data_IF_226528398991
#
_entry.id   IF_226528398991
#
_cell.length_a   1.000
_cell.length_b   1.000
_cell.length_c   1.000
_cell.angle_alpha   90.00
_cell.angle_beta   90.00
_cell.angle_gamma   90.00
#
_symmetry.space_group_name_H-M   'P 1'
#
loop_
_entity.id
_entity.type
_entity.pdbx_description
1 polymer ?
#
# COMPACT_ATOMS: atom_id res chain seq x y z
N UNK A 1 33.61 -7.62 51.34
CA UNK A 1 32.92 -6.14 50.69
C UNK A 1 33.11 -6.14 49.62
N UNK A 2 32.49 -6.96 48.83
CA UNK A 2 32.31 -6.80 47.27
C UNK A 2 31.16 -5.84 46.48
N UNK A 3 32.24 -4.86 46.37
CA UNK A 3 31.55 -3.24 45.50
C UNK A 3 30.86 -4.06 44.07
N UNK A 4 30.22 -4.40 43.90
CA UNK A 4 29.37 -4.50 42.41
C UNK A 4 29.35 -3.61 41.68
N UNK A 5 29.81 -3.06 41.02
CA UNK A 5 29.80 -1.96 39.56
C UNK A 5 28.79 -2.15 39.21
N UNK A 6 26.96 -1.50 39.06
CA UNK A 6 26.16 -1.53 37.95
C UNK A 6 26.25 -0.96 36.72
N UNK A 7 27.02 -1.62 36.01
CA UNK A 7 26.65 -0.74 34.84
C UNK A 7 25.94 -0.69 34.32
N UNK A 8 24.96 0.58 34.40
CA UNK A 8 23.97 1.22 33.84
C UNK A 8 23.99 1.24 32.01
N UNK A 9 23.23 -0.02 31.16
CA UNK A 9 23.68 0.17 29.91
C UNK A 9 22.45 1.44 29.70
N UNK A 10 22.76 2.57 29.33
CA UNK A 10 22.02 3.83 28.33
C UNK A 10 22.06 3.25 27.41
N UNK A 11 20.96 2.55 26.98
CA UNK A 11 20.46 3.08 25.90
C UNK A 11 20.08 4.04 25.00
N UNK A 12 21.65 3.94 24.11
CA UNK A 12 21.80 5.08 23.07
C UNK A 12 20.46 4.99 22.12
N UNK A 13 19.55 5.86 21.81
CA UNK A 13 18.51 6.20 21.04
C UNK A 13 19.40 6.31 19.60
N UNK A 14 19.75 5.78 19.00
CA UNK A 14 20.30 5.64 17.60
C UNK A 14 19.20 6.14 16.72
N UNK A 15 19.38 7.69 16.51
CA UNK A 15 18.83 8.24 15.58
C UNK A 15 19.04 7.84 14.17
N UNK A 16 17.99 7.18 14.05
CA UNK A 16 17.80 6.03 12.65
C UNK A 16 18.02 7.41 11.44
N UNK A 17 19.28 7.27 10.78
CA UNK A 17 19.51 8.58 10.28
C UNK A 17 18.57 8.78 8.76
N UNK A 18 17.90 8.01 8.38
CA UNK A 18 16.75 8.29 7.50
C UNK A 18 15.97 6.29 7.27
N UNK A 19 14.56 6.63 7.11
CA UNK A 19 13.99 5.94 6.11
C UNK A 19 14.96 5.35 5.05
N UNK A 20 14.11 4.65 3.96
CA UNK A 20 14.72 4.06 2.46
C UNK A 20 14.12 5.45 1.55
N UNK A 21 14.78 5.79 1.13
CA UNK A 21 14.31 6.82 -0.49
C UNK A 21 13.27 6.10 -1.13
N UNK A 22 12.26 7.14 -1.19
CA UNK A 22 11.31 6.68 -2.13
C UNK A 22 11.18 7.62 -3.76
N UNK A 23 12.16 7.41 -4.52
CA UNK A 23 12.25 8.07 -5.64
C UNK A 23 13.30 9.22 -5.80
N UNK A 24 14.03 9.89 -4.46
CA UNK A 24 15.30 10.17 -4.16
C UNK A 24 14.00 11.41 -3.29
N UNK A 25 13.22 11.09 -3.05
CA UNK A 25 11.82 11.51 -1.77
C UNK A 25 12.80 11.06 -0.38
N UNK A 26 12.91 11.53 1.09
CA UNK A 26 13.63 11.10 2.20
C UNK A 26 12.65 10.86 2.92
N UNK A 27 11.47 9.73 3.20
CA UNK A 27 10.54 9.87 4.15
C UNK A 27 11.29 10.00 5.54
N UNK A 28 10.41 10.62 6.72
CA UNK A 28 10.56 10.67 7.60
C UNK A 28 10.07 8.95 8.93
N UNK A 29 9.08 8.90 8.31
CA UNK A 29 8.13 7.52 8.99
C UNK A 29 8.68 6.27 8.01
N UNK A 30 8.40 5.38 8.84
CA UNK A 30 7.98 3.75 7.97
C UNK A 30 7.13 3.59 6.83
N UNK A 31 7.62 3.84 5.63
CA UNK A 31 5.97 3.59 4.73
C UNK A 31 6.31 3.01 3.71
N UNK A 32 7.32 1.93 3.61
CA UNK A 32 8.07 1.02 2.71
C UNK A 32 6.41 -0.28 2.56
N UNK A 33 5.84 -0.38 3.30
CA UNK A 33 4.28 -0.92 3.38
C UNK A 33 3.78 -0.89 2.68
N UNK A 34 3.80 0.73 2.64
CA UNK A 34 2.72 1.59 1.87
C UNK A 34 3.03 1.70 0.23
N UNK A 35 4.29 1.74 0.05
CA UNK A 35 4.88 2.05 -1.38
C UNK A 35 4.99 0.42 -1.75
N UNK A 36 4.83 -0.43 -1.17
CA UNK A 36 4.30 -2.10 -2.02
C UNK A 36 3.16 -2.41 -2.53
N UNK A 37 1.94 -1.05 -2.80
CA UNK A 37 1.31 -1.53 -3.27
C UNK A 37 0.97 -1.53 -4.57
N UNK A 38 1.87 -1.40 -5.61
CA UNK A 38 2.59 -1.42 -6.54
C UNK A 38 2.82 -2.77 -6.90
N UNK A 39 2.88 -3.69 -5.93
CA UNK A 39 3.47 -5.38 -6.28
C UNK A 39 2.14 -5.80 -6.48
N UNK A 40 0.58 -5.12 -5.88
CA UNK A 40 -0.53 -5.77 -6.18
C UNK A 40 -1.12 -5.50 -8.02
N UNK A 41 -0.68 -4.13 -8.00
CA UNK A 41 -1.10 -3.77 -9.40
C UNK A 41 -0.19 -4.62 -10.36
N UNK A 42 1.06 -4.99 -10.15
CA UNK A 42 1.46 -5.04 -11.00
C UNK A 42 1.78 -7.37 -10.70
N UNK A 43 1.20 -7.66 -9.87
CA UNK A 43 0.42 -8.75 -9.75
C UNK A 43 -0.94 -9.06 -11.03
N UNK A 44 -1.59 -7.59 -10.56
CA UNK A 44 -2.80 -7.51 -11.02
C UNK A 44 -3.03 -7.50 -12.89
N UNK A 45 -1.63 -6.54 -13.59
CA UNK A 45 -1.35 -6.58 -14.65
C UNK A 45 -0.86 -8.15 -15.40
N UNK A 46 -0.08 -8.45 -14.36
CA UNK A 46 0.77 -10.17 -14.54
C UNK A 46 -0.38 -11.10 -15.05
N UNK A 47 -1.18 -11.59 -13.95
CA UNK A 47 -2.60 -11.98 -14.41
C UNK A 47 -3.02 -11.56 -15.48
N UNK A 48 -3.04 -10.81 -16.13
CA UNK A 48 -4.57 -9.97 -17.04
C UNK A 48 -3.33 -10.48 -18.65
N UNK A 49 -1.83 -10.60 -18.72
CA UNK A 49 -0.77 -10.95 -19.31
C UNK A 49 -1.07 -12.22 -20.15
N UNK A 50 -1.12 -13.29 -18.76
CA UNK A 50 -1.47 -14.67 -19.50
C UNK A 50 -2.37 -14.81 -20.58
N UNK A 51 -1.68 -16.03 -21.75
CA UNK A 51 -2.83 -16.86 -22.85
C UNK A 51 -3.26 -17.97 -22.23
N UNK A 52 -4.75 -17.71 -21.89
CA UNK A 52 -5.65 -16.88 -22.03
C UNK A 52 -5.48 -16.23 -20.87
N UNK A 53 -5.94 -14.85 -20.56
CA UNK A 53 -6.05 -13.96 -19.20
C UNK A 53 -6.50 -14.32 -17.83
N UNK A 54 -5.97 -14.23 -17.08
CA UNK A 54 -6.54 -14.74 -16.24
C UNK A 54 -7.38 -13.99 -15.17
N UNK A 55 -8.69 -13.49 -15.49
CA UNK A 55 -9.44 -12.52 -14.84
C UNK A 55 -9.55 -12.83 -13.36
N UNK A 56 -9.83 -14.37 -12.60
CA UNK A 56 -10.04 -14.43 -11.84
C UNK A 56 -8.80 -13.89 -10.76
N UNK A 57 -7.16 -14.39 -11.20
CA UNK A 57 -6.55 -14.12 -10.17
C UNK A 57 -6.36 -12.25 -10.39
N UNK A 58 -6.57 -11.48 -11.16
CA UNK A 58 -6.64 -10.25 -11.22
C UNK A 58 -7.28 -9.81 -10.43
N UNK A 59 -8.93 -10.28 -10.28
CA UNK A 59 -9.95 -9.90 -9.29
C UNK A 59 -9.24 -9.94 -8.42
N UNK A 60 -8.82 -11.30 -7.83
CA UNK A 60 -8.40 -12.11 -6.22
C UNK A 60 -7.37 -10.98 -5.80
N UNK A 61 -6.50 -10.65 -6.36
CA UNK A 61 -5.43 -9.20 -6.28
C UNK A 61 -6.00 -8.23 -5.83
N UNK A 62 -6.58 -7.34 -6.89
CA UNK A 62 -7.60 -6.57 -6.97
C UNK A 62 -8.50 -5.89 -5.86
N UNK A 63 -8.85 -7.17 -5.16
CA UNK A 63 -9.90 -6.93 -4.54
C UNK A 63 -9.64 -7.59 -2.51
N UNK A 64 -8.75 -8.32 -2.91
CA UNK A 64 -7.99 -9.13 -1.54
C UNK A 64 -6.41 -8.52 -1.76
N UNK A 65 -5.85 -7.96 -2.04
CA UNK A 65 -4.60 -7.55 -1.87
C UNK A 65 -3.57 -8.26 -2.07
N UNK A 66 -2.58 -8.47 -1.88
CA UNK A 66 -1.19 -9.96 -1.65
C UNK A 66 -0.14 -8.98 -0.67
N UNK A 67 0.36 -7.56 -1.15
CA UNK A 67 1.65 -6.81 -0.78
C UNK A 67 1.52 -6.20 0.37
N UNK A 68 0.65 -5.55 0.96
CA UNK A 68 0.64 -4.28 1.54
C UNK A 68 -0.82 -4.40 2.72
N UNK A 69 0.03 -4.18 3.68
CA UNK A 69 -1.01 -3.68 5.15
C UNK A 69 -1.25 -5.68 5.50
N UNK A 70 -0.20 -6.75 5.38
CA UNK A 70 -0.87 -7.52 5.52
C UNK A 70 -0.95 -8.29 7.30
N UNK A 71 -2.00 -9.37 7.34
CA UNK A 71 -2.37 -9.89 8.82
C UNK A 71 -3.12 -11.04 8.75
N UNK A 72 -3.28 -11.69 9.59
CA UNK A 72 -3.82 -13.12 9.93
C UNK A 72 -5.02 -12.30 11.16
N UNK A 73 -6.19 -12.75 10.28
CA UNK A 73 -7.39 -12.21 11.28
C UNK A 73 -7.71 -13.94 11.82
N UNK A 74 -7.74 -13.88 13.04
CA UNK A 74 -7.36 -14.96 14.39
C UNK A 74 -8.87 -14.90 15.03
N UNK A 75 -9.33 -16.34 15.29
CA UNK A 75 -10.55 -16.38 15.98
C UNK A 75 -9.61 -17.19 17.41
N UNK A 76 -10.07 -16.53 18.33
CA UNK A 76 -9.43 -17.17 19.99
C UNK A 76 -10.94 -17.05 20.80
N UNK A 77 -10.27 -17.92 21.86
CA UNK A 77 -11.10 -17.61 23.09
C UNK A 77 -11.31 -15.85 23.90
N UNK A 78 -12.69 -16.50 24.46
CA UNK A 78 -12.93 -14.47 24.74
C UNK A 78 -11.99 -14.03 25.78
N UNK A 79 -11.29 -13.06 25.12
CA UNK A 79 -10.32 -11.97 25.56
C UNK A 79 -10.44 -12.07 26.97
N UNK A 80 -9.88 -12.18 27.87
CA UNK A 80 -9.91 -12.09 29.26
C UNK A 80 -9.92 -10.31 29.72
N UNK A 81 -8.98 -9.45 28.86
CA UNK A 81 -8.61 -8.28 29.18
C UNK A 81 -8.76 -7.19 27.90
N UNK A 82 -8.56 -6.29 27.14
CA UNK A 82 -8.27 -6.07 26.10
C UNK A 82 -7.40 -5.83 25.78
N UNK A 83 -7.30 -5.55 24.23
CA UNK A 83 -5.72 -5.54 23.52
C UNK A 83 -5.54 -4.39 22.72
N UNK A 84 -4.51 -3.86 22.98
CA UNK A 84 -4.48 -1.91 22.83
C UNK A 84 -4.23 -1.94 20.94
N UNK A 85 -4.51 -1.25 20.09
CA UNK A 85 -4.01 -1.08 18.88
C UNK A 85 -2.94 -1.19 19.01
N UNK A 86 -1.89 -1.69 18.51
CA UNK A 86 -0.17 -1.79 18.18
C UNK A 86 0.34 -2.82 19.32
N UNK A 87 -0.16 -3.34 19.81
CA UNK A 87 0.53 -4.26 20.80
C UNK A 87 0.90 -5.07 20.18
N UNK A 88 2.52 -5.27 20.80
CA UNK A 88 3.09 -6.03 20.28
C UNK A 88 2.67 -7.49 20.60
N UNK A 89 2.69 -8.60 19.18
CA UNK A 89 2.26 -9.83 19.04
C UNK A 89 3.53 -10.77 18.95
N UNK A 90 3.34 -11.56 19.22
CA UNK A 90 4.61 -13.02 18.53
C UNK A 90 3.98 -14.45 18.56
N UNK A 91 4.19 -14.90 17.66
CA UNK A 91 3.67 -16.69 17.38
C UNK A 91 5.13 -17.12 16.63
N UNK A 92 4.87 -18.62 16.28
CA UNK A 92 5.86 -19.82 15.33
C UNK A 92 5.00 -19.42 13.84
N UNK A 93 6.49 -19.04 13.02
CA UNK A 93 5.68 -19.34 11.93
C UNK A 93 6.01 -20.29 11.22
N UNK A 94 5.19 -20.48 10.00
CA UNK A 94 5.22 -21.80 8.96
C UNK A 94 6.04 -22.76 9.44
N UNK A 95 7.22 -21.60 8.77
CA UNK A 95 8.64 -22.37 8.83
C UNK A 95 9.69 -22.77 10.47
N UNK A 96 8.79 -22.73 11.50
CA UNK A 96 9.34 -22.55 12.59
C UNK A 96 9.94 -21.50 13.26
N UNK A 97 10.23 -20.59 12.62
CA UNK A 97 10.58 -18.95 12.97
C UNK A 97 9.79 -18.07 13.85
N UNK A 98 10.78 -17.69 15.02
CA UNK A 98 9.68 -16.47 15.52
C UNK A 98 8.77 -15.34 14.66
N UNK A 99 7.80 -15.06 14.51
CA UNK A 99 7.10 -14.11 13.94
C UNK A 99 6.38 -12.88 14.64
N UNK A 100 6.98 -11.71 14.39
CA UNK A 100 6.64 -10.17 14.91
C UNK A 100 5.43 -9.81 14.20
N UNK A 101 4.66 -9.33 15.67
CA UNK A 101 3.17 -8.48 14.91
C UNK A 101 3.12 -7.51 16.02
N UNK A 102 1.78 -7.18 15.27
CA UNK A 102 1.18 -6.07 16.53
C UNK A 102 -0.10 -6.06 16.27
N UNK A 103 -0.83 -5.37 17.49
CA UNK A 103 -2.48 -5.67 17.04
C UNK A 103 -2.80 -4.61 16.21
N UNK A 104 -3.74 -4.88 14.95
CA UNK A 104 -4.27 -4.21 13.71
C UNK A 104 -5.13 -2.76 14.77
N UNK A 105 -6.04 -3.30 15.66
CA UNK A 105 -6.94 -2.74 15.80
C UNK A 105 -7.11 -2.59 17.28
N UNK A 106 -7.69 -1.90 18.02
CA UNK A 106 -8.38 -2.02 19.33
C UNK A 106 -9.65 -3.14 19.78
N UNK A 107 -9.00 -3.79 20.64
CA UNK A 107 -10.11 -5.42 20.79
C UNK A 107 -10.35 -5.05 22.57
N UNK A 108 -11.28 -5.12 23.35
CA UNK A 108 -12.03 -4.92 24.09
C UNK A 108 -12.12 -6.51 24.71
N UNK A 109 -12.08 -6.10 26.01
CA UNK A 109 -12.29 -7.68 26.77
C UNK A 109 -13.60 -8.43 26.44
N UNK A 110 -13.92 -10.09 26.05
CA UNK A 110 -14.71 -10.82 25.50
C UNK A 110 -14.55 -10.85 23.64
N UNK A 111 -13.92 -9.85 23.18
CA UNK A 111 -13.58 -10.23 21.82
C UNK A 111 -13.58 -12.15 21.47
N UNK A 112 -13.28 -12.15 20.72
CA UNK A 112 -13.47 -13.49 19.71
C UNK A 112 -12.88 -13.50 18.45
N UNK A 113 -12.29 -12.21 17.83
CA UNK A 113 -11.52 -12.03 16.80
C UNK A 113 -10.16 -10.86 17.30
N UNK A 114 -9.03 -11.27 16.38
CA UNK A 114 -8.14 -10.42 16.73
C UNK A 114 -7.14 -10.26 15.68
N UNK A 115 -6.73 -9.54 15.06
CA UNK A 115 -6.23 -9.34 13.88
C UNK A 115 -4.22 -9.09 14.26
N UNK A 116 -3.83 -9.94 13.95
CA UNK A 116 -2.39 -9.93 14.09
C UNK A 116 -1.65 -9.38 12.79
N UNK A 117 -1.17 -8.15 12.53
CA UNK A 117 -0.89 -7.50 11.55
C UNK A 117 0.90 -7.50 11.70
N UNK A 118 1.47 -8.24 10.66
CA UNK A 118 2.86 -8.64 10.73
C UNK A 118 3.80 -7.31 10.27
N UNK A 119 4.95 -7.45 11.06
CA UNK A 119 5.92 -6.30 11.14
C UNK A 119 6.42 -6.70 9.40
N UNK A 120 6.06 -4.86 9.41
CA UNK A 120 7.36 -4.72 7.85
C UNK A 120 8.58 -4.36 8.43
N UNK A 121 9.66 -4.33 7.13
CA UNK A 121 11.11 -4.18 7.45
C UNK A 121 11.27 -2.35 6.91
N UNK A 122 11.57 -1.93 7.11
CA UNK A 122 11.96 -0.66 7.12
C UNK A 122 12.40 -0.38 5.27
N UNK A 123 12.91 -1.42 4.79
CA UNK A 123 14.20 -1.56 3.46
C UNK A 123 12.99 -2.34 2.81
N UNK A 124 12.26 -1.14 1.31
CA UNK A 124 11.92 -1.58 0.59
C UNK A 124 12.65 -2.71 -0.58
N UNK A 125 14.04 -2.63 -0.19
CA UNK A 125 15.57 -2.67 -1.56
C UNK A 125 16.43 -3.71 -0.44
N UNK A 126 15.90 -4.73 0.86
CA UNK A 126 17.43 -5.58 0.82
C UNK A 126 17.56 -6.57 -0.39
N UNK A 127 17.80 -6.10 -1.22
CA UNK A 127 17.92 -7.14 -2.52
C UNK A 127 16.87 -6.48 -3.48
N UNK A 128 17.08 -5.70 -4.48
CA UNK A 128 16.59 -5.19 -5.94
C UNK A 128 16.00 -6.62 -6.60
N UNK A 129 16.45 -8.21 -6.32
CA UNK A 129 15.44 -8.92 -6.76
C UNK A 129 15.13 -10.34 -5.37
N UNK A 130 14.86 -9.39 -4.92
CA UNK A 130 13.76 -10.20 -3.17
C UNK A 130 12.48 -9.38 -3.02
N UNK A 131 11.42 -9.45 -4.04
CA UNK A 131 9.98 -8.91 -3.56
C UNK A 131 9.61 -8.86 -2.20
N UNK A 132 9.93 -10.22 -1.53
CA UNK A 132 10.06 -10.12 0.17
C UNK A 132 10.29 -9.52 0.61
N UNK A 133 11.12 -8.35 0.40
CA UNK A 133 11.80 -7.62 1.70
C UNK A 133 11.60 -6.76 2.30
N UNK A 134 10.38 -6.08 2.34
CA UNK A 134 9.37 -5.31 3.14
C UNK A 134 8.03 -6.32 3.97
N UNK A 135 7.82 -7.32 2.98
CA UNK A 135 7.43 -8.57 4.24
C UNK A 135 7.65 -9.91 3.82
N UNK A 136 7.72 -10.48 4.67
CA UNK A 136 8.12 -11.80 4.85
C UNK A 136 6.17 -12.85 4.99
N UNK A 137 5.62 -12.03 5.08
CA UNK A 137 4.01 -12.74 4.87
C UNK A 137 3.44 -12.25 3.62
N UNK A 138 3.45 -12.45 2.28
CA UNK A 138 1.90 -11.42 1.06
C UNK A 138 1.73 -12.71 0.99
N UNK A 139 0.18 -12.23 1.08
CA UNK A 139 -0.78 -14.02 0.97
C UNK A 139 -2.05 -12.96 0.35
N UNK A 140 -2.94 -13.57 1.09
CA UNK A 140 -4.93 -12.93 0.56
C UNK A 140 -4.86 -13.17 -0.83
N UNK A 141 -4.95 -12.28 -2.18
CA UNK A 141 -5.27 -12.38 -3.45
C UNK A 141 -4.51 -13.51 -4.54
N UNK A 142 -3.04 -13.22 -4.01
CA UNK A 142 -2.15 -13.72 -4.65
C UNK A 142 -2.13 -15.24 -4.93
N UNK A 143 -1.54 -16.17 -5.98
CA UNK A 143 -1.58 -17.35 -6.33
C UNK A 143 -0.30 -17.71 -6.96
N UNK A 144 -0.04 -18.86 -7.54
CA UNK A 144 0.61 -19.24 -8.71
C UNK A 144 0.35 -18.98 -9.59
N UNK A 145 -0.52 -18.42 -10.77
CA UNK A 145 -1.43 -17.19 -11.33
C UNK A 145 -1.17 -16.22 -11.29
N UNK A 146 -0.21 -15.82 -10.15
CA UNK A 146 0.18 -14.41 -10.57
C UNK A 146 1.40 -13.88 -10.76
N UNK A 147 2.18 -15.19 -10.90
CA UNK A 147 4.00 -14.92 -11.36
C UNK A 147 3.89 -14.04 -12.53
N UNK A 148 5.25 -13.54 -11.88
CA UNK A 148 6.20 -13.94 -10.92
C UNK A 148 5.77 -13.20 -9.13
N UNK A 149 4.61 -12.86 -9.30
CA UNK A 149 4.35 -11.84 -7.82
C UNK A 149 3.55 -13.18 -7.33
N UNK A 150 4.18 -14.08 -6.66
CA UNK A 150 3.54 -15.31 -6.18
C UNK A 150 3.25 -15.18 -4.49
N UNK A 151 2.37 -16.14 -3.47
CA UNK A 151 2.80 -15.76 -2.36
C UNK A 151 3.89 -16.55 -1.35
N UNK A 152 4.18 -15.58 -0.58
CA UNK A 152 5.11 -15.96 0.48
C UNK A 152 4.29 -16.20 1.65
N UNK A 153 4.83 -16.98 2.63
CA UNK A 153 4.08 -17.87 3.72
C UNK A 153 5.24 -18.20 4.69
N UNK A 154 6.63 -18.37 5.07
CA UNK A 154 7.52 -18.88 5.45
C UNK A 154 7.61 -18.54 6.70
N UNK A 155 7.09 -16.70 6.86
CA UNK A 155 7.07 -15.61 7.89
C UNK A 155 5.87 -15.74 8.37
N UNK A 156 4.96 -16.04 7.76
CA UNK A 156 3.44 -16.27 8.04
C UNK A 156 2.93 -16.96 9.30
N UNK A 157 2.19 -16.69 10.14
CA UNK A 157 1.67 -17.76 11.29
C UNK A 157 1.02 -18.91 10.43
N UNK A 158 1.12 -20.00 10.94
CA UNK A 158 0.55 -21.43 10.43
C UNK A 158 -0.81 -21.22 9.92
N UNK A 159 -1.21 -22.30 8.66
CA UNK A 159 -2.60 -22.53 8.58
C UNK A 159 -3.62 -23.42 9.23
N UNK A 160 -2.47 -24.35 9.97
CA UNK A 160 -2.71 -25.15 11.06
C UNK A 160 -3.27 -25.33 12.13
N UNK A 161 -4.37 -25.37 12.87
CA UNK A 161 -4.77 -24.47 14.21
C UNK A 161 -4.59 -26.34 14.69
N UNK A 162 -5.15 -26.19 16.06
CA UNK A 162 -4.59 -25.31 17.03
C UNK A 162 -3.24 -24.49 17.11
N UNK A 163 -2.89 -23.56 17.38
CA UNK A 163 -1.36 -23.25 17.47
C UNK A 163 -1.54 -21.63 18.85
N UNK A 164 -0.55 -21.41 19.33
CA UNK A 164 -0.60 -19.93 20.16
C UNK A 164 0.12 -19.30 20.16
N UNK A 165 -0.37 -17.75 20.44
CA UNK A 165 0.39 -16.52 19.77
C UNK A 165 0.69 -16.03 21.52
N UNK A 166 1.44 -14.71 21.20
CA UNK A 166 1.83 -14.49 22.68
C UNK A 166 1.63 -12.63 22.74
N UNK A 167 0.81 -12.39 23.40
CA UNK A 167 0.38 -10.83 23.59
C UNK A 167 0.68 -10.22 25.23
N UNK A 168 1.13 -9.48 25.14
CA UNK A 168 1.78 -8.68 26.58
C UNK A 168 2.22 -9.65 27.27
N UNK A 169 3.29 -10.82 26.72
CA UNK A 169 3.25 -11.72 28.21
C UNK A 169 2.00 -12.62 28.16
N UNK A 170 0.58 -12.98 27.80
CA UNK A 170 -0.08 -13.50 27.83
C UNK A 170 -0.22 -14.71 26.41
N UNK A 171 -0.56 -15.85 26.59
CA UNK A 171 -0.69 -16.47 25.63
C UNK A 171 -2.06 -16.77 25.26
N UNK A 172 -2.33 -16.54 23.85
CA UNK A 172 -4.02 -16.91 23.39
C UNK A 172 -3.91 -18.07 22.38
N UNK A 173 -4.91 -18.74 22.36
CA UNK A 173 -4.93 -19.95 21.67
C UNK A 173 -5.80 -19.50 20.31
N UNK A 174 -5.28 -20.23 19.14
CA UNK A 174 -5.58 -19.80 18.10
C UNK A 174 -6.36 -21.36 17.69
N UNK A 175 -7.64 -20.90 17.34
CA UNK A 175 -8.54 -21.75 16.91
C UNK A 175 -9.03 -21.67 15.09
N UNK A 176 -8.45 -20.70 14.70
CA UNK A 176 -9.02 -20.28 12.70
C UNK A 176 -8.09 -19.17 12.88
N UNK A 177 -7.83 -19.15 11.38
CA UNK A 177 -7.05 -18.01 11.20
C UNK A 177 -7.50 -17.60 9.45
N UNK A 178 -7.67 -16.29 9.18
CA UNK A 178 -7.67 -16.34 7.73
C UNK A 178 -6.69 -14.94 7.21
N UNK A 179 -5.77 -15.32 6.40
CA UNK A 179 -4.95 -14.67 6.16
C UNK A 179 -5.17 -13.16 4.75
N UNK A 180 -5.01 -11.97 5.39
CA UNK A 180 -5.98 -10.81 4.27
C UNK A 180 -4.47 -10.16 4.12
N UNK A 181 -5.09 -8.66 3.63
CA UNK A 181 -4.81 -7.33 3.41
C UNK A 181 -5.74 -6.54 3.54
N UNK A 182 -5.00 -5.23 4.37
CA UNK A 182 -5.89 -4.45 4.86
C UNK A 182 -5.80 -3.22 3.75
N UNK A 183 -4.81 -3.14 3.01
CA UNK A 183 -4.75 -2.57 1.47
C UNK A 183 -4.64 -2.75 0.76
N UNK A 184 -5.81 -2.44 -0.35
CA UNK A 184 -6.03 -2.92 -1.64
C UNK A 184 -6.34 -2.18 -2.66
N UNK A 185 -5.95 -2.46 -3.93
CA UNK A 185 -6.19 -1.12 -5.13
C UNK A 185 -7.95 -1.52 -5.41
N UNK A 186 -8.73 -2.17 -4.82
CA UNK A 186 -10.22 -2.14 -4.58
C UNK A 186 -10.09 -1.00 -3.45
N UNK A 187 -9.74 -0.90 -1.98
CA UNK A 187 -9.70 -0.39 -1.09
C UNK A 187 -9.66 1.49 -1.09
N UNK A 188 -8.95 1.70 -1.77
CA UNK A 188 -8.37 3.25 -2.53
C UNK A 188 -9.81 3.90 -3.73
N UNK A 189 -10.47 2.93 -3.62
CA UNK A 189 -11.81 3.50 -4.15
C UNK A 189 -13.36 3.59 -3.46
N UNK A 190 -13.03 2.28 -2.23
CA UNK A 190 -14.11 2.01 -1.12
C UNK A 190 -13.98 2.52 0.34
N UNK A 191 -13.24 3.10 0.71
CA UNK A 191 -12.60 3.02 1.81
C UNK A 191 -12.39 4.34 1.70
N UNK A 192 -12.45 5.49 0.75
CA UNK A 192 -12.12 7.34 0.66
C UNK A 192 -12.99 7.73 1.97
N UNK A 193 -14.00 7.29 1.95
CA UNK A 193 -14.92 8.53 3.07
C UNK A 193 -14.96 8.20 3.75
N UNK A 194 -14.35 6.71 4.76
CA UNK A 194 -13.76 6.33 5.91
C UNK A 194 -12.70 6.99 6.70
N UNK A 195 -11.64 7.21 5.43
CA UNK A 195 -10.39 7.52 6.07
C UNK A 195 -10.80 9.75 6.02
N UNK A 196 -11.11 10.17 5.51
CA UNK A 196 -11.80 11.41 5.41
C UNK A 196 -13.14 11.87 5.63
N UNK A 197 -13.90 11.70 6.91
CA UNK A 197 -14.85 12.00 7.54
C UNK A 197 -15.71 13.41 6.90
N UNK A 198 -16.09 13.83 6.43
CA UNK A 198 -16.96 15.20 6.07
C UNK A 198 -15.80 15.86 5.34
N UNK A 199 -14.78 15.10 4.60
CA UNK A 199 -13.69 16.30 3.40
C UNK A 199 -14.68 16.30 2.72
N UNK A 200 -14.70 17.80 2.33
CA UNK A 200 -15.20 18.70 0.79
C UNK A 200 -14.16 18.28 -0.08
N UNK A 201 -13.20 17.11 -0.34
CA UNK A 201 -12.42 17.01 -1.36
C UNK A 201 -12.91 17.68 -3.20
N UNK A 202 -12.75 18.48 -2.94
CA UNK A 202 -13.44 19.12 -4.45
C UNK A 202 -12.87 18.70 -5.52
N UNK A 203 -11.65 17.89 -5.54
CA UNK A 203 -11.63 16.55 -6.85
C UNK A 203 -12.46 16.08 -6.82
N UNK A 204 -12.42 14.80 -5.23
CA UNK A 204 -13.04 13.84 -5.79
C UNK A 204 -14.42 14.40 -5.78
N UNK A 205 -15.13 14.99 -4.82
CA UNK A 205 -16.45 15.41 -5.53
C UNK A 205 -16.83 15.27 -7.23
N UNK A 206 -16.06 16.32 -7.81
CA UNK A 206 -16.22 16.30 -9.47
C UNK A 206 -16.48 15.25 -9.99
N UNK A 207 -15.43 13.83 -9.51
CA UNK A 207 -15.56 12.84 -10.19
C UNK A 207 -16.92 11.85 -9.64
N UNK A 208 -17.06 12.42 -8.79
CA UNK A 208 -18.34 11.58 -7.74
C UNK A 208 -19.23 12.25 -8.56
N UNK A 209 -19.69 13.48 -8.65
CA UNK A 209 -21.06 13.77 -9.39
C UNK A 209 -20.90 13.52 -10.98
N UNK A 210 -19.62 13.32 -11.46
CA UNK A 210 -19.82 12.93 -12.91
C UNK A 210 -20.33 11.30 -12.89
N UNK A 211 -19.62 10.42 -12.20
CA UNK A 211 -20.20 9.35 -12.07
C UNK A 211 -21.11 8.35 -11.59
N UNK A 212 -21.91 9.79 -10.56
CA UNK A 212 -22.82 9.03 -9.96
C UNK A 212 -22.69 8.12 -8.79
N UNK A 213 -21.63 8.38 -8.31
CA UNK A 213 -21.43 7.11 -7.19
C UNK A 213 -19.64 7.49 -6.60
N UNK A 214 -19.41 7.28 -5.28
CA UNK A 214 -18.70 7.60 -4.51
C UNK A 214 -17.79 6.59 -5.12
N UNK A 215 -18.13 4.87 -5.15
CA UNK A 215 -17.22 4.04 -5.65
C UNK A 215 -16.69 3.72 -7.27
N UNK A 216 -16.95 4.86 -8.13
CA UNK A 216 -16.79 4.76 -9.28
C UNK A 216 -15.61 3.88 -9.87
N UNK A 217 -14.36 4.26 -9.43
CA UNK A 217 -13.48 3.74 -9.61
C UNK A 217 -13.07 1.73 -9.71
N UNK A 218 -14.06 1.72 -8.15
CA UNK A 218 -14.29 0.55 -8.11
C UNK A 218 -14.91 -0.16 -8.84
N UNK A 219 -16.12 0.45 -9.17
CA UNK A 219 -17.38 -0.38 -10.22
C UNK A 219 -16.77 -0.69 -11.66
N UNK A 220 -15.93 0.75 -11.74
CA UNK A 220 -15.44 0.22 -13.18
C UNK A 220 -14.57 -0.52 -13.36
N UNK A 221 -13.37 -0.75 -12.13
CA UNK A 221 -12.48 -1.73 -12.41
C UNK A 221 -12.80 -3.68 -11.98
N UNK A 222 -13.98 -3.79 -11.34
CA UNK A 222 -14.59 -4.86 -11.33
C UNK A 222 -15.77 -5.18 -12.52
N UNK A 223 -16.01 -4.17 -13.28
CA UNK A 223 -16.81 -4.37 -13.95
C UNK A 223 -15.75 -4.55 -15.25
N UNK A 224 -14.96 -4.39 -15.44
CA UNK A 224 -13.80 -4.58 -16.29
C UNK A 224 -13.34 -6.40 -15.85
N UNK A 225 -12.97 -6.71 -15.07
CA UNK A 225 -12.43 -7.53 -14.29
C UNK A 225 -13.23 -8.76 -14.45
N UNK A 226 -14.48 -8.69 -14.67
CA UNK A 226 -16.21 -8.94 -14.42
C UNK A 226 -16.49 -9.63 -15.29
N UNK A 227 -16.17 -8.77 -16.35
CA UNK A 227 -17.20 -8.53 -17.71
C UNK A 227 -18.34 -8.14 -18.14
N UNK A 228 -18.73 -7.40 -16.89
CA UNK A 228 -19.65 -6.53 -16.77
C UNK A 228 -19.81 -5.15 -17.58
N UNK A 229 -21.23 -4.69 -17.25
CA UNK A 229 -21.94 -3.55 -17.70
C UNK A 229 -21.57 -2.25 -16.25
N UNK A 230 -20.99 -1.53 -16.34
CA UNK A 230 -21.52 -0.47 -15.52
C UNK A 230 -22.53 0.24 -15.44
N UNK A 231 -23.07 0.88 -14.30
CA UNK A 231 -24.36 1.73 -14.29
C UNK A 231 -24.03 3.16 -13.59
N UNK A 232 -23.09 3.70 -14.23
CA UNK A 232 -22.78 5.63 -13.42
C UNK A 232 -24.12 6.56 -14.46
N UNK A 233 -24.19 7.55 -13.55
CA UNK A 233 -24.77 8.66 -14.27
C UNK A 233 -24.11 9.05 -15.59
N UNK A 234 -22.91 8.97 -16.09
CA UNK A 234 -22.60 9.57 -16.99
C UNK A 234 -20.97 8.64 -16.91
N UNK A 235 -20.31 8.37 -18.24
CA UNK A 235 -19.56 7.56 -18.40
C UNK A 235 -19.67 6.04 -18.39
N UNK A 236 -20.89 5.73 -18.50
CA UNK A 236 -21.01 4.06 -19.06
C UNK A 236 -20.31 3.48 -19.86
N UNK A 237 -19.85 1.97 -19.76
CA UNK A 237 -19.09 1.07 -20.84
C UNK A 237 -19.65 -0.31 -20.61
N UNK A 238 -19.99 -1.07 -21.09
CA UNK A 238 -20.24 -2.46 -21.66
C UNK A 238 -19.33 -3.44 -21.91
N UNK A 239 -18.90 -4.40 -21.17
CA UNK A 239 -17.21 -4.94 -20.99
C UNK A 239 -18.17 -6.25 -21.05
N UNK A 240 -19.50 -6.45 -21.25
CA UNK A 240 -20.18 -8.19 -22.04
C UNK A 240 -20.10 -8.90 -23.10
N UNK A 241 -19.12 -7.90 -24.25
CA UNK A 241 -18.73 -8.68 -25.59
C UNK A 241 -17.25 -9.07 -25.70
N UNK A 242 -17.20 -10.03 -25.77
CA UNK A 242 -16.52 -11.12 -25.37
C UNK A 242 -15.38 -11.62 -26.85
N UNK A 243 -15.78 -10.18 -28.20
CA UNK A 243 -14.22 -10.68 -28.96
C UNK A 243 -12.85 -10.13 -28.46
N UNK A 244 -11.96 -10.41 -28.97
CA UNK A 244 -10.31 -10.25 -29.12
C UNK A 244 -10.41 -8.52 -28.74
N UNK A 245 -10.79 -7.62 -29.84
CA UNK A 245 -10.71 -6.20 -29.42
C UNK A 245 -11.62 -5.70 -28.25
N UNK A 246 -12.53 -6.88 -27.73
CA UNK A 246 -13.66 -6.30 -25.87
C UNK A 246 -12.59 -7.17 -25.36
N UNK A 247 -11.89 -8.16 -25.38
CA UNK A 247 -11.22 -8.68 -24.20
C UNK A 247 -9.67 -7.88 -24.06
N UNK A 248 -8.79 -7.12 -24.85
CA UNK A 248 -8.06 -6.14 -25.20
C UNK A 248 -8.54 -4.75 -23.86
N UNK A 249 -9.41 -4.31 -24.62
CA UNK A 249 -10.27 -3.09 -23.66
C UNK A 249 -10.71 -3.41 -22.67
N UNK A 250 -11.23 -4.65 -21.82
CA UNK A 250 -11.06 -5.25 -20.79
C UNK A 250 -10.03 -4.97 -19.86
N UNK A 251 -8.78 -6.12 -20.14
CA UNK A 251 -7.47 -6.01 -20.03
C UNK A 251 -7.49 -4.46 -19.91
N UNK A 252 -6.93 -3.39 -20.51
CA UNK A 252 -6.60 -2.41 -20.39
C UNK A 252 -8.05 -1.25 -19.60
N UNK A 253 -8.88 -1.80 -19.57
CA UNK A 253 -9.85 -0.67 -18.34
C UNK A 253 -9.94 -1.28 -16.81
N UNK A 254 -9.31 -2.34 -16.91
CA UNK A 254 -8.67 -3.02 -15.21
C UNK A 254 -7.14 -2.26 -15.30
N UNK A 255 -6.38 -2.64 -15.87
CA UNK A 255 -5.12 -2.08 -15.59
C UNK A 255 -5.16 -0.47 -15.39
N UNK A 256 -5.91 0.10 -16.15
CA UNK A 256 -5.90 1.72 -16.34
C UNK A 256 -6.59 2.31 -15.25
N UNK A 257 -7.77 1.48 -15.10
CA UNK A 257 -8.93 1.97 -14.10
C UNK A 257 -8.08 1.92 -12.42
N UNK A 258 -7.49 0.73 -12.22
CA UNK A 258 -6.83 0.41 -11.19
C UNK A 258 -5.62 1.37 -10.81
N UNK A 259 -4.69 2.04 -11.81
CA UNK A 259 -3.68 2.96 -11.95
C UNK A 259 -4.80 4.39 -11.42
N UNK A 260 -5.11 4.98 -12.44
CA UNK A 260 -5.43 6.47 -13.05
C UNK A 260 -6.62 6.96 -12.20
N UNK A 261 -7.42 5.26 -11.79
CA UNK A 261 -8.65 6.14 -11.29
C UNK A 261 -8.73 6.09 -9.37
N UNK A 262 -8.60 4.62 -9.03
CA UNK A 262 -7.99 4.04 -7.77
C UNK A 262 -6.92 4.54 -7.25
N UNK A 263 -5.87 4.47 -7.27
CA UNK A 263 -4.61 5.18 -6.73
C UNK A 263 -4.55 6.23 -7.19
N UNK A 264 -4.38 7.00 -8.44
CA UNK A 264 -4.45 8.65 -8.61
C UNK A 264 -5.57 9.61 -7.33
N UNK A 265 -6.62 9.32 -7.49
CA UNK A 265 -7.66 9.59 -6.68
C UNK A 265 -7.60 9.53 -5.01
N UNK A 266 -6.97 7.85 -4.56
CA UNK A 266 -6.47 7.72 -3.09
C UNK A 266 -5.19 8.95 -3.19
N UNK A 267 -3.82 9.18 -3.57
CA UNK A 267 -2.65 10.03 -3.44
C UNK A 267 -3.41 11.55 -3.26
N UNK A 268 -4.36 11.53 -3.94
CA UNK A 268 -5.20 13.18 -3.70
C UNK A 268 -5.82 13.42 -2.21
N UNK A 269 -6.67 12.27 -2.03
CA UNK A 269 -6.90 12.33 -0.59
C UNK A 269 -6.00 11.71 0.51
N UNK A 270 -5.04 11.32 0.39
CA UNK A 270 -3.87 11.30 1.29
C UNK A 270 -2.91 12.04 1.54
N UNK A 271 -2.56 12.90 0.43
CA UNK A 271 -2.08 14.15 0.87
C UNK A 271 -2.95 15.50 2.12
N UNK A 272 -4.01 16.00 1.00
CA UNK A 272 -5.49 16.18 1.80
C UNK A 272 -5.84 16.08 2.90
N UNK A 273 -5.48 14.76 3.27
CA UNK A 273 -5.90 14.25 4.45
C UNK A 273 -4.44 14.48 5.54
N UNK A 274 -3.22 14.64 5.23
CA UNK A 274 -2.48 14.84 6.06
C UNK A 274 -2.27 16.59 6.36
N UNK A 275 -3.03 17.24 5.67
CA UNK A 275 -3.05 18.71 5.55
C UNK A 275 -3.80 18.84 6.74
N UNK A 276 -5.10 18.21 6.82
CA UNK A 276 -6.04 18.29 7.80
C UNK A 276 -5.29 17.68 9.33
N UNK A 277 -5.15 16.29 9.28
CA UNK A 277 -4.20 15.78 10.20
C UNK A 277 -3.14 17.60 10.89
N UNK A 278 -2.53 17.91 10.20
CA UNK A 278 -1.62 19.10 10.55
C UNK A 278 -2.10 20.05 11.26
N UNK A 279 -3.29 20.25 10.69
CA UNK A 279 -4.53 21.29 11.10
C UNK A 279 -4.78 21.17 12.18
N UNK A 280 -5.40 20.33 12.41
CA UNK A 280 -5.91 19.45 13.93
C UNK A 280 -4.68 19.35 14.86
N UNK A 281 -3.46 19.55 14.81
CA UNK A 281 -2.62 19.40 15.99
C UNK A 281 -1.60 18.07 15.59
N UNK A 282 -2.39 17.15 14.51
CA UNK A 282 -1.83 15.91 14.73
C UNK A 282 -0.59 15.95 13.68
N UNK A 283 0.14 16.09 14.27
CA UNK A 283 1.81 16.19 13.80
C UNK A 283 2.28 15.29 13.18
N UNK A 284 2.36 13.86 14.03
CA UNK A 284 2.80 12.49 13.47
C UNK A 284 2.17 11.74 12.73
N UNK A 285 0.78 12.06 12.93
CA UNK A 285 -0.11 11.04 11.46
C UNK A 285 0.34 12.12 10.34
N UNK A 286 0.06 13.24 10.54
CA UNK A 286 -0.10 14.07 9.06
C UNK A 286 1.35 13.69 8.33
N UNK A 287 2.85 13.95 9.18
CA UNK A 287 3.67 13.46 8.63
C UNK A 287 3.94 12.28 8.59
N UNK A 288 3.40 11.46 9.04
CA UNK A 288 3.55 10.04 8.24
C UNK A 288 1.91 9.74 6.92
N UNK A 289 0.98 10.19 7.07
CA UNK A 289 0.00 9.76 5.75
C UNK A 289 0.60 10.69 4.48
N UNK A 290 1.67 12.23 4.83
CA UNK A 290 2.47 12.77 3.94
C UNK A 290 3.71 11.79 3.07
N UNK A 291 4.03 11.58 3.68
CA UNK A 291 5.18 10.19 3.61
C UNK A 291 4.08 9.00 2.68
N UNK A 292 3.14 8.47 3.17
CA UNK A 292 2.54 7.65 2.22
C UNK A 292 2.08 7.88 0.76
N UNK A 293 1.86 9.42 0.94
CA UNK A 293 0.98 9.63 -0.19
C UNK A 293 2.16 9.77 -1.57
N UNK A 294 3.41 10.47 -0.93
CA UNK A 294 4.54 10.11 -1.77
C UNK A 294 4.58 8.06 -2.19
N UNK A 295 4.49 7.47 -1.55
CA UNK A 295 4.09 6.19 -1.95
C UNK A 295 3.97 5.90 -1.99
N UNK A 296 2.11 6.26 -1.92
CA UNK A 296 1.68 5.95 -3.45
C UNK A 296 1.61 6.22 -4.60
N UNK A 297 2.14 7.00 -4.59
CA UNK A 297 2.35 7.84 -5.66
C UNK A 297 3.67 7.22 -6.48
N UNK A 298 4.90 6.65 -6.07
CA UNK A 298 5.66 6.35 -6.54
C UNK A 298 5.68 4.71 -6.90
N UNK A 299 5.11 4.05 -5.41
CA UNK A 299 5.54 2.42 -5.66
C UNK A 299 6.81 2.28 -5.61
N UNK A 300 7.15 0.70 -4.69
CA UNK A 300 8.58 0.07 -4.25
C UNK A 300 9.13 -0.45 -5.62
N UNK A 301 8.61 -0.27 -6.74
CA UNK A 301 9.54 -1.11 -7.85
C UNK A 301 10.17 0.04 -8.33
N UNK A 302 10.13 1.15 -7.91
CA UNK A 302 10.73 2.36 -8.58
C UNK A 302 12.11 2.71 -7.94
N UNK A 303 13.49 2.55 -8.85
CA UNK A 303 14.73 2.52 -7.79
C UNK A 303 14.96 4.12 -7.32
N UNK A 304 15.36 4.15 -6.38
CA UNK A 304 15.41 5.25 -5.55
C UNK A 304 16.93 6.33 -6.02
N UNK A 305 16.97 5.63 -7.04
CA UNK A 305 18.51 6.39 -7.57
C UNK A 305 17.81 7.75 -8.89
N UNK A 306 17.43 8.81 -8.29
CA UNK A 306 17.37 9.89 -9.47
C UNK A 306 18.35 9.90 -10.68
N UNK A 307 19.69 9.35 -10.63
CA UNK A 307 20.42 9.77 -11.78
C UNK A 307 20.25 8.16 -12.41
N UNK A 308 19.93 7.05 -12.02
CA UNK A 308 19.29 6.15 -12.78
C UNK A 308 18.57 6.19 -14.26
N UNK A 309 18.16 7.31 -14.42
CA UNK A 309 17.19 7.73 -15.28
C UNK A 309 16.80 7.14 -17.32
N UNK A 310 18.34 6.13 -16.98
CA UNK A 310 18.23 5.76 -18.60
C UNK A 310 18.64 4.44 -18.38
N UNK A 311 17.94 3.05 -17.37
CA UNK A 311 18.08 1.71 -17.22
C UNK A 311 16.39 1.14 -17.75
N UNK A 312 16.42 0.61 -18.55
CA UNK A 312 14.95 -0.09 -18.47
C UNK A 312 14.19 -0.33 -17.04
N UNK A 313 14.97 -0.32 -16.15
CA UNK A 313 14.86 -0.06 -14.99
C UNK A 313 14.46 0.91 -13.48
N UNK A 314 14.86 2.24 -14.62
CA UNK A 314 13.70 3.74 -13.96
C UNK A 314 12.49 3.73 -14.79
N UNK A 315 12.08 3.09 -15.50
CA UNK A 315 11.04 2.99 -16.11
C UNK A 315 10.34 1.09 -15.38
N UNK A 316 10.54 0.70 -14.44
CA UNK A 316 10.01 -0.19 -14.03
C UNK A 316 9.49 -0.05 -12.60
N UNK A 317 7.56 0.19 -12.89
CA UNK A 317 7.16 0.41 -12.36
C UNK A 317 5.50 0.27 -12.66
N UNK A 318 4.47 0.15 -12.09
CA UNK A 318 3.20 0.18 -12.05
C UNK A 318 2.41 1.60 -11.65
N UNK A 319 2.80 2.47 -10.63
CA UNK A 319 2.54 3.63 -10.63
C UNK A 319 2.30 4.64 -11.23
N UNK A 320 2.00 5.91 -10.99
CA UNK A 320 1.99 7.44 -11.43
C UNK A 320 3.13 7.90 -11.61
N UNK A 321 4.30 7.26 -10.79
CA UNK A 321 5.43 7.50 -11.11
C UNK A 321 6.28 6.97 -12.57
N UNK A 322 6.24 6.08 -12.68
CA UNK A 322 6.79 4.99 -13.80
C UNK A 322 5.83 5.89 -14.74
N UNK A 323 4.33 5.65 -14.78
CA UNK A 323 3.44 6.27 -15.75
C UNK A 323 4.05 7.64 -16.45
N UNK A 324 4.17 8.17 -15.50
CA UNK A 324 4.71 9.84 -15.88
C UNK A 324 5.60 9.55 -16.45
N UNK A 325 6.97 8.96 -16.20
CA UNK A 325 7.91 8.58 -16.96
C UNK A 325 7.87 7.83 -18.64
N UNK A 326 6.83 6.87 -18.41
CA UNK A 326 6.58 6.54 -19.76
C UNK A 326 5.40 7.25 -20.72
N UNK A 327 4.62 8.29 -20.26
CA UNK A 327 4.13 9.14 -20.91
C UNK A 327 4.40 10.17 -21.25
N UNK A 328 6.14 10.67 -20.53
CA UNK A 328 6.69 11.86 -21.12
C UNK A 328 7.66 11.30 -22.59
N UNK A 329 8.11 10.20 -22.70
CA UNK A 329 8.83 10.01 -23.76
C UNK A 329 7.74 10.06 -24.75
N UNK A 330 6.84 9.89 -24.87
CA UNK A 330 5.93 9.66 -25.72
C UNK A 330 5.91 11.38 -26.25
N UNK A 331 5.23 11.74 -25.24
CA UNK A 331 4.77 13.22 -25.58
C UNK A 331 6.08 14.53 -25.32
N UNK A 332 7.25 14.04 -25.43
CA UNK A 332 8.70 14.64 -25.14
C UNK A 332 8.64 15.91 -24.09
N UNK A 333 7.79 15.15 -23.03
CA UNK A 333 8.00 15.96 -21.52
C UNK A 333 8.42 15.92 -20.74
N UNK A 334 9.94 14.57 -20.89
CA UNK A 334 11.20 14.48 -19.68
C UNK A 334 11.68 15.49 -19.77
N UNK A 335 12.56 15.38 -18.56
CA UNK A 335 13.50 16.18 -18.26
C UNK A 335 13.19 17.18 -17.52
N UNK A 336 14.26 18.21 -16.81
CA UNK A 336 13.74 19.93 -15.88
C UNK A 336 12.84 20.72 -17.08
N UNK A 337 13.21 21.09 -18.39
CA UNK A 337 12.58 21.93 -19.37
C UNK A 337 11.42 21.53 -20.35
N UNK A 338 11.24 20.01 -19.89
CA UNK A 338 9.88 19.47 -20.46
C UNK A 338 10.04 19.31 -22.15
N UNK A 339 11.29 18.88 -22.36
CA UNK A 339 11.68 18.89 -24.37
C UNK A 339 12.56 17.79 -24.01
N UNK A 340 13.04 16.60 -23.12
CA UNK A 340 13.63 15.46 -23.71
C UNK A 340 12.61 14.75 -23.91
N UNK A 341 12.80 13.75 -24.56
CA UNK A 341 12.53 12.50 -24.65
C UNK A 341 12.60 11.01 -23.66
N UNK A 342 13.87 11.26 -22.99
CA UNK A 342 14.76 10.52 -22.14
C UNK A 342 14.67 10.86 -20.99
N UNK A 343 15.02 10.49 -19.74
CA UNK A 343 14.98 10.89 -18.65
C UNK A 343 13.38 10.70 -17.42
N UNK A 344 13.72 11.41 -16.47
CA UNK A 344 12.33 11.81 -15.73
C UNK A 344 11.21 12.36 -15.97
N UNK A 345 9.87 12.55 -15.96
CA UNK A 345 8.80 13.12 -16.33
C UNK A 345 9.25 14.60 -15.57
N UNK A 346 8.82 15.57 -16.78
CA UNK A 346 8.79 17.16 -15.98
C UNK A 346 8.39 16.85 -14.44
N UNK A 347 6.59 16.44 -14.54
CA UNK A 347 5.95 16.66 -13.72
C UNK A 347 6.20 15.71 -12.38
N UNK A 348 7.13 14.81 -12.54
CA UNK A 348 7.88 13.97 -11.09
C UNK A 348 8.69 14.92 -11.05
N UNK A 349 9.54 15.89 -11.70
CA UNK A 349 10.91 16.85 -11.01
C UNK A 349 9.74 17.82 -9.97
N UNK A 350 8.82 17.81 -10.57
CA UNK A 350 7.94 19.01 -9.69
C UNK A 350 7.47 18.90 -8.57
N UNK A 351 6.69 17.57 -8.89
CA UNK A 351 6.45 17.13 -7.54
C UNK A 351 6.97 16.52 -6.59
N UNK A 352 8.22 15.85 -6.66
CA UNK A 352 9.16 16.18 -5.92
C UNK A 352 9.78 17.35 -5.12
N UNK A 353 9.47 18.63 -5.90
CA UNK A 353 9.84 19.84 -4.88
C UNK A 353 8.82 19.72 -3.89
N UNK A 354 7.83 19.42 -4.41
CA UNK A 354 6.68 19.89 -3.57
C UNK A 354 6.55 19.15 -2.80
N UNK A 355 6.82 17.73 -2.90
CA UNK A 355 7.17 16.58 -1.77
C UNK A 355 7.57 17.21 -0.91
N UNK A 356 8.64 17.24 -0.84
CA UNK A 356 10.23 18.01 -0.04
C UNK A 356 9.57 19.32 0.61
N UNK A 357 9.27 19.94 -0.06
CA UNK A 357 8.55 21.42 0.31
C UNK A 357 7.07 21.37 1.46
N UNK A 358 5.70 20.10 1.76
CA UNK A 358 5.34 19.95 1.98
C UNK A 358 5.53 19.42 3.08
N UNK A 359 6.51 18.45 3.12
CA UNK A 359 7.00 17.18 4.24
C UNK A 359 7.61 18.54 5.08
N UNK A 360 7.99 19.46 4.82
CA UNK A 360 9.11 20.68 5.68
C UNK A 360 7.93 21.87 6.24
N UNK A 361 6.78 21.91 5.44
CA UNK A 361 5.35 22.85 5.86
C UNK A 361 4.97 21.90 7.12
N UNK A 362 4.68 20.44 7.19
CA UNK A 362 3.84 19.77 7.57
C UNK A 362 4.82 19.35 9.31
N UNK A 363 6.02 19.28 8.98
CA UNK A 363 7.03 19.12 9.89
C UNK A 363 7.08 20.05 10.98
N UNK A 364 6.94 21.44 10.39
CA UNK A 364 6.64 22.38 11.62
C UNK A 364 5.50 22.83 12.31
N UNK A 365 4.27 22.06 12.13
CA UNK A 365 2.88 22.39 12.11
C UNK A 365 2.07 23.23 11.86
N UNK A 366 0.83 23.56 12.46
CA UNK A 366 0.28 24.53 11.51
C UNK A 366 0.27 25.91 11.75
N UNK A 367 0.11 27.10 10.88
CA UNK A 367 0.96 28.24 11.19
C UNK A 367 0.56 28.99 12.48
N UNK A 368 -0.56 28.72 13.30
CA UNK A 368 -0.72 29.00 14.74
C UNK A 368 0.24 28.96 15.93
N UNK A 369 0.88 27.95 15.08
CA UNK A 369 2.01 27.51 15.86
C UNK A 369 3.70 27.89 15.68
N UNK A 370 3.69 28.34 14.54
CA UNK A 370 5.05 28.80 13.61
C UNK A 370 5.58 30.30 14.23
#
# INVERSE_FOLDING_TARGET
>A
MRIRLATAFAIATVCQASYEPVTGYEPTTQVTDSCAIDLDQAALEAALGHAPANYASARDVYTLGGNSMSFAQLTVAPLSEGISKGAQMSGVGQSGGTVNGRALDDYAAGATEVAFQYLTSDFSTSKYDDPSAHSKCRVGGLSVDSSPYVPVTEECLPDLVPFDITVGGRTLSVSSIKHKNGRTLASFSTMFEERCPGCARTEYERFRDYYGTRTYAHEWVLAALTGARTNFSRGNVDFTNTGAPDDESRKEAAKKGSAYMNVWMFVIGVFEAAIDECERGQSSESVHSWDQGVCFYSGSMTKPDPQSVNTAAASSGTLLWALANKRCANMKTCGRDADERTGSAWVNHDLLREFARGQSEIGQGPPAQR
#
